data_IF_659486699956
#
_entry.id   IF_659486699956
#
_cell.length_a   1.000
_cell.length_b   1.000
_cell.length_c   1.000
_cell.angle_alpha   90.00
_cell.angle_beta   90.00
_cell.angle_gamma   90.00
#
_symmetry.space_group_name_H-M   'P 1'
#
loop_
_entity.id
_entity.type
_entity.pdbx_description
1 polymer ?
#
# COMPACT_ATOMS: atom_id res chain seq x y z
N UNK A 1 1.66 18.92 -18.11
CA UNK A 1 1.54 18.22 -16.74
C UNK A 1 2.72 17.19 -17.12
N UNK A 2 3.85 17.07 -15.98
CA UNK A 2 5.17 15.94 -16.09
C UNK A 2 4.62 14.61 -16.08
N UNK A 3 5.59 14.18 -17.30
CA UNK A 3 5.19 12.65 -17.91
C UNK A 3 6.29 11.70 -16.89
N UNK A 4 6.21 10.27 -17.62
CA UNK A 4 7.26 9.17 -17.29
C UNK A 4 8.30 9.20 -18.35
N UNK A 5 8.32 10.29 -19.24
CA UNK A 5 9.44 10.00 -20.39
C UNK A 5 11.32 10.22 -20.06
N UNK A 6 11.20 11.01 -19.24
CA UNK A 6 12.48 11.08 -18.21
C UNK A 6 13.41 10.26 -17.57
N UNK A 7 12.01 9.07 -17.16
CA UNK A 7 12.65 8.08 -16.07
C UNK A 7 12.78 6.89 -16.79
N UNK A 8 12.38 6.74 -18.39
CA UNK A 8 12.37 5.65 -19.33
C UNK A 8 13.69 4.87 -19.01
N UNK A 9 13.91 3.57 -18.19
CA UNK A 9 15.69 3.01 -18.41
C UNK A 9 15.35 2.07 -19.89
N UNK A 10 16.24 2.18 -20.50
CA UNK A 10 16.28 1.16 -22.13
C UNK A 10 17.37 0.51 -21.89
N UNK A 11 18.15 0.49 -20.97
CA UNK A 11 19.46 -0.77 -20.53
C UNK A 11 18.72 -1.75 -19.49
N UNK A 12 18.20 -3.02 -20.07
CA UNK A 12 17.96 -3.64 -19.45
C UNK A 12 18.57 -5.50 -20.13
N UNK A 13 18.67 -6.16 -18.96
CA UNK A 13 18.75 -7.45 -19.34
C UNK A 13 17.90 -8.11 -20.36
N UNK A 14 18.09 -8.56 -21.12
CA UNK A 14 17.24 -9.28 -22.47
C UNK A 14 17.51 -10.64 -22.29
N UNK A 15 16.29 -11.68 -22.29
CA UNK A 15 16.00 -13.18 -21.99
C UNK A 15 14.92 -13.49 -23.57
N UNK A 16 15.36 -14.28 -23.90
CA UNK A 16 14.14 -14.98 -24.65
C UNK A 16 13.67 -15.89 -23.97
N UNK A 17 12.09 -16.47 -23.88
CA UNK A 17 11.08 -16.97 -23.96
C UNK A 17 11.71 -18.66 -23.95
N UNK A 18 12.52 -19.23 -24.90
CA UNK A 18 13.07 -20.14 -24.51
C UNK A 18 14.81 -20.67 -24.00
N UNK A 19 15.29 -19.76 -23.33
CA UNK A 19 15.75 -19.17 -22.58
C UNK A 19 15.94 -20.54 -21.41
N UNK A 20 16.31 -20.84 -20.78
CA UNK A 20 16.80 -21.53 -19.12
C UNK A 20 17.23 -20.79 -18.11
N UNK A 21 16.19 -21.02 -17.45
CA UNK A 21 16.32 -20.09 -15.95
C UNK A 21 17.47 -19.59 -15.56
N UNK A 22 18.82 -20.79 -15.58
CA UNK A 22 20.27 -20.76 -15.31
C UNK A 22 20.53 -19.47 -16.57
N UNK A 23 20.62 -19.09 -17.51
CA UNK A 23 20.96 -18.06 -18.81
C UNK A 23 20.46 -17.05 -17.98
N UNK A 24 19.28 -16.82 -17.57
CA UNK A 24 18.23 -15.74 -17.15
C UNK A 24 19.19 -15.26 -15.93
N UNK A 25 19.02 -16.12 -14.91
CA UNK A 25 20.12 -15.52 -13.66
C UNK A 25 21.17 -15.22 -14.15
N UNK A 26 21.94 -16.04 -14.79
CA UNK A 26 23.39 -15.12 -15.23
C UNK A 26 23.66 -13.83 -16.05
N UNK A 27 22.41 -13.59 -17.16
CA UNK A 27 22.39 -12.29 -16.97
C UNK A 27 21.13 -11.54 -16.04
N UNK A 28 21.13 -11.81 -15.24
CA UNK A 28 20.72 -11.04 -14.00
C UNK A 28 21.73 -10.83 -13.08
N UNK A 29 22.79 -11.76 -12.52
CA UNK A 29 24.00 -11.33 -11.93
C UNK A 29 25.28 -10.85 -12.60
N UNK A 30 25.18 -11.06 -14.00
CA UNK A 30 26.25 -10.20 -14.56
C UNK A 30 25.73 -9.01 -14.87
N UNK A 31 24.59 -8.07 -15.07
CA UNK A 31 24.11 -6.93 -14.76
C UNK A 31 23.84 -6.26 -13.59
N UNK A 32 23.95 -6.60 -12.49
CA UNK A 32 23.41 -6.63 -10.81
C UNK A 32 22.42 -5.77 -10.95
N UNK A 33 21.33 -6.61 -11.56
CA UNK A 33 19.75 -6.31 -12.02
C UNK A 33 19.08 -7.41 -11.06
N UNK A 34 17.94 -6.80 -10.78
CA UNK A 34 16.04 -7.86 -10.57
C UNK A 34 15.73 -8.11 -11.10
N UNK A 35 15.50 -7.30 -12.64
CA UNK A 35 14.24 -7.76 -13.69
C UNK A 35 15.07 -7.74 -14.93
N UNK A 36 14.60 -8.77 -16.13
CA UNK A 36 15.19 -8.97 -17.33
C UNK A 36 13.51 -8.46 -18.44
N UNK A 37 13.58 -8.14 -19.43
CA UNK A 37 12.76 -8.34 -20.33
C UNK A 37 13.06 -9.60 -20.85
N UNK A 38 11.42 -10.11 -21.20
CA UNK A 38 11.46 -11.48 -21.98
C UNK A 38 11.41 -11.06 -23.37
N UNK A 39 11.68 -11.70 -24.30
CA UNK A 39 11.32 -11.68 -25.79
C UNK A 39 11.02 -12.68 -26.34
N UNK A 40 9.92 -12.82 -27.42
CA UNK A 40 9.63 -13.49 -28.33
C UNK A 40 9.97 -13.28 -29.82
N UNK A 41 10.66 -13.88 -30.39
CA UNK A 41 10.68 -14.02 -31.69
C UNK A 41 11.47 -12.12 -31.96
N UNK A 42 12.15 -11.90 -30.94
CA UNK A 42 12.63 -10.27 -30.62
C UNK A 42 11.68 -9.12 -30.50
N UNK A 43 10.66 -9.75 -29.85
CA UNK A 43 9.53 -8.71 -29.37
C UNK A 43 9.16 -8.76 -28.08
N UNK A 44 8.66 -7.86 -27.66
CA UNK A 44 8.47 -7.84 -26.01
C UNK A 44 7.53 -8.87 -26.21
N UNK A 45 7.72 -9.49 -24.88
CA UNK A 45 6.86 -10.42 -24.22
C UNK A 45 6.47 -10.38 -22.73
N UNK A 46 7.41 -9.33 -21.97
CA UNK A 46 6.84 -9.97 -20.78
C UNK A 46 8.42 -9.61 -19.78
N UNK A 47 8.25 -9.75 -18.94
CA UNK A 47 9.67 -9.20 -17.64
C UNK A 47 9.60 -10.99 -16.82
N UNK A 48 11.34 -11.12 -16.64
CA UNK A 48 11.21 -11.98 -15.43
C UNK A 48 12.06 -11.43 -14.22
N UNK A 49 11.03 -11.77 -13.09
CA UNK A 49 11.64 -10.74 -11.99
C UNK A 49 12.36 -11.71 -11.40
N UNK A 50 13.45 -11.60 -10.78
CA UNK A 50 14.44 -12.66 -9.80
C UNK A 50 13.34 -12.93 -8.83
N UNK A 51 12.75 -12.60 -7.96
CA UNK A 51 11.65 -13.20 -7.11
C UNK A 51 10.38 -14.62 -7.20
N UNK A 52 10.77 -14.49 -8.99
CA UNK A 52 10.10 -15.64 -9.49
C UNK A 52 10.97 -17.44 -9.38
N UNK A 53 12.39 -17.21 -9.45
CA UNK A 53 13.19 -17.99 -8.48
C UNK A 53 12.22 -18.96 -7.33
N UNK A 54 11.52 -18.06 -6.29
CA UNK A 54 11.28 -18.34 -5.44
C UNK A 54 10.45 -19.48 -5.38
N UNK A 55 9.41 -19.15 -6.47
CA UNK A 55 7.80 -20.03 -6.92
C UNK A 55 8.38 -20.92 -7.92
N UNK A 56 9.60 -20.81 -8.72
CA UNK A 56 10.21 -22.11 -9.44
C UNK A 56 10.15 -22.95 -8.80
N UNK A 57 9.73 -24.36 -8.03
CA UNK A 57 9.86 -25.57 -7.57
C UNK A 57 10.85 -26.24 -8.69
N UNK A 58 10.93 -25.66 -9.82
CA UNK A 58 11.79 -26.27 -10.61
C UNK A 58 13.65 -26.56 -10.75
N UNK A 59 14.06 -26.92 -11.84
CA UNK A 59 15.52 -27.43 -11.61
C UNK A 59 16.04 -25.76 -12.68
N UNK A 60 17.22 -25.90 -12.60
CA UNK A 60 17.84 -24.60 -13.59
C UNK A 60 17.64 -24.65 -14.80
N UNK A 61 16.95 -25.39 -15.23
CA UNK A 61 17.16 -25.86 -16.87
C UNK A 61 15.56 -25.85 -17.48
N UNK A 62 14.96 -25.07 -15.99
CA UNK A 62 13.23 -24.77 -16.16
C UNK A 62 13.05 -23.54 -17.87
N UNK A 63 11.89 -23.42 -18.41
CA UNK A 63 12.11 -22.40 -19.17
C UNK A 63 11.74 -21.16 -18.38
N UNK A 64 12.51 -19.87 -18.95
CA UNK A 64 11.97 -18.71 -18.94
C UNK A 64 10.05 -18.43 -19.03
N UNK A 65 9.07 -19.01 -20.02
CA UNK A 65 8.20 -18.57 -20.81
C UNK A 65 7.32 -19.37 -19.48
N UNK A 66 7.72 -20.10 -18.59
CA UNK A 66 6.99 -20.59 -17.66
C UNK A 66 6.90 -19.66 -16.28
N UNK A 67 7.75 -18.97 -16.42
CA UNK A 67 8.10 -17.94 -15.05
C UNK A 67 7.91 -16.57 -15.44
N UNK A 68 7.12 -15.98 -17.18
CA UNK A 68 6.86 -14.60 -17.28
C UNK A 68 5.80 -14.04 -16.46
N UNK A 69 5.98 -12.40 -16.33
CA UNK A 69 4.52 -11.56 -15.26
C UNK A 69 5.13 -10.74 -16.40
N UNK A 70 3.21 -9.91 -16.52
CA UNK A 70 3.04 -8.75 -17.64
C UNK A 70 2.49 -7.74 -16.84
N UNK A 71 3.60 -6.65 -16.43
CA UNK A 71 3.46 -5.71 -15.95
C UNK A 71 2.66 -4.92 -16.47
N UNK A 72 2.03 -3.65 -16.02
CA UNK A 72 1.11 -2.76 -17.09
C UNK A 72 2.08 -1.95 -17.85
N UNK A 73 1.72 -1.79 -19.09
CA UNK A 73 1.77 -1.42 -20.38
C UNK A 73 1.54 0.04 -20.71
N UNK A 74 2.03 1.45 -20.99
CA UNK A 74 1.68 2.46 -20.91
C UNK A 74 2.84 3.47 -21.80
N UNK A 75 1.67 4.32 -22.55
CA UNK A 75 2.20 5.27 -22.93
C UNK A 75 3.79 5.72 -22.87
N UNK A 76 4.13 6.31 -23.81
CA UNK A 76 5.69 6.98 -23.29
C UNK A 76 4.94 8.55 -22.46
N UNK A 77 4.13 8.85 -22.56
CA UNK A 77 3.52 10.28 -22.48
C UNK A 77 2.64 10.08 -21.33
N UNK A 78 2.34 8.76 -20.38
CA UNK A 78 1.41 8.94 -19.25
C UNK A 78 2.01 9.60 -18.48
N UNK A 79 1.15 10.25 -17.31
CA UNK A 79 1.31 11.07 -16.42
C UNK A 79 1.97 10.13 -15.42
N UNK A 80 2.13 11.39 -13.94
CA UNK A 80 3.06 10.60 -13.42
C UNK A 80 2.16 10.24 -12.23
N UNK A 81 0.98 10.56 -12.23
CA UNK A 81 0.07 10.05 -10.60
C UNK A 81 -0.70 8.39 -11.32
N UNK A 82 -0.87 8.39 -12.65
CA UNK A 82 -1.33 7.33 -13.78
C UNK A 82 -0.47 6.41 -13.31
N UNK A 83 1.05 6.38 -14.15
CA UNK A 83 1.37 5.63 -13.44
C UNK A 83 1.95 5.24 -12.06
N UNK A 84 2.15 5.87 -10.97
CA UNK A 84 2.02 5.83 -9.52
C UNK A 84 0.96 5.02 -9.23
N UNK A 85 -0.27 5.20 -9.59
CA UNK A 85 -1.40 4.06 -9.25
C UNK A 85 -1.58 2.72 -9.79
N UNK A 86 -0.48 2.64 -11.45
CA UNK A 86 -0.40 1.14 -11.88
C UNK A 86 0.45 1.02 -10.95
N UNK A 87 1.80 1.38 -10.63
CA UNK A 87 2.71 1.11 -10.11
C UNK A 87 2.55 0.20 -8.81
N UNK A 88 1.59 1.76 -7.99
CA UNK A 88 1.28 0.82 -6.43
C UNK A 88 0.33 -0.48 -6.71
N UNK A 89 -0.54 -0.46 -7.38
CA UNK A 89 -1.62 -2.03 -7.56
C UNK A 89 -0.37 -3.07 -8.09
N UNK A 90 0.32 -3.17 -9.13
CA UNK A 90 1.11 -4.22 -9.36
C UNK A 90 2.39 -4.45 -9.01
N UNK A 91 3.04 -5.90 -8.95
CA UNK A 91 3.93 -6.62 -8.35
C UNK A 91 4.50 -7.27 -9.62
N UNK A 92 5.93 -7.10 -9.95
CA UNK A 92 6.33 -5.71 -9.12
C UNK A 92 6.21 -4.06 -9.47
N UNK A 93 6.60 -3.28 -9.06
CA UNK A 93 5.98 -2.23 -9.06
C UNK A 93 6.30 -1.00 -10.58
N UNK A 94 6.84 -2.19 -11.54
CA UNK A 94 7.56 -1.84 -12.85
C UNK A 94 6.36 -1.17 -13.97
N UNK A 95 6.80 -0.68 -14.87
CA UNK A 95 5.96 -0.19 -15.99
C UNK A 95 6.41 -0.73 -17.35
N UNK A 96 6.12 -0.87 -18.03
CA UNK A 96 6.38 -1.28 -19.37
C UNK A 96 6.20 -0.22 -20.38
N UNK A 97 6.90 0.76 -21.26
CA UNK A 97 6.23 1.47 -22.01
C UNK A 97 6.51 1.34 -23.04
N UNK A 98 5.90 1.68 -24.40
CA UNK A 98 5.28 1.98 -25.87
C UNK A 98 5.44 3.06 -26.15
N UNK A 99 5.27 3.41 -27.58
CA UNK A 99 5.16 4.55 -28.04
C UNK A 99 4.64 3.99 -29.37
N UNK A 100 3.05 4.07 -29.75
CA UNK A 100 2.40 3.18 -30.42
C UNK A 100 2.21 1.91 -29.99
N UNK A 101 3.00 0.83 -31.18
CA UNK A 101 3.21 -0.18 -31.11
C UNK A 101 4.77 -0.78 -30.36
N UNK A 102 5.65 0.38 -30.17
CA UNK A 102 7.37 -0.09 -30.40
C UNK A 102 7.16 0.12 -28.90
N UNK A 103 7.99 -1.10 -28.30
CA UNK A 103 8.62 -1.08 -27.14
C UNK A 103 9.53 -0.54 -27.07
N UNK A 104 9.79 0.63 -25.80
CA UNK A 104 11.28 1.79 -25.38
C UNK A 104 11.42 0.99 -24.42
N UNK A 105 10.89 0.59 -22.92
CA UNK A 105 12.00 0.22 -22.35
C UNK A 105 10.92 0.23 -20.93
N UNK A 106 11.41 0.58 -19.77
CA UNK A 106 10.56 0.27 -18.38
C UNK A 106 11.15 1.48 -17.41
N UNK A 107 10.24 1.54 -16.68
CA UNK A 107 10.05 2.05 -15.36
C UNK A 107 10.28 1.64 -13.92
N UNK A 108 11.09 1.90 -13.27
CA UNK A 108 11.06 1.23 -12.39
C UNK A 108 10.57 2.62 -10.63
N UNK A 109 9.73 1.76 -9.65
CA UNK A 109 9.54 2.49 -8.76
C UNK A 109 10.91 3.57 -7.89
N UNK A 110 12.29 2.95 -8.07
CA UNK A 110 13.08 3.93 -7.49
C UNK A 110 13.41 4.92 -8.40
N UNK A 111 13.32 4.94 -9.89
CA UNK A 111 13.65 5.83 -10.79
C UNK A 111 12.67 6.65 -10.78
N UNK A 112 10.93 6.36 -10.39
CA UNK A 112 9.91 7.20 -10.26
C UNK A 112 9.79 8.15 -8.96
N UNK A 113 10.49 7.59 -7.86
CA UNK A 113 10.40 8.62 -6.20
C UNK A 113 11.09 9.29 -6.33
N UNK A 114 12.31 9.29 -7.58
CA UNK A 114 13.65 9.91 -7.54
C UNK A 114 12.60 11.38 -8.22
N UNK A 115 12.61 10.70 -9.26
CA UNK A 115 11.91 11.95 -9.80
C UNK A 115 11.08 12.99 -8.98
N UNK A 116 9.99 12.48 -8.40
CA UNK A 116 9.32 12.88 -7.85
C UNK A 116 9.61 13.23 -6.33
N UNK A 117 10.77 13.30 -5.71
CA UNK A 117 11.68 13.76 -4.65
C UNK A 117 11.75 15.09 -4.17
N UNK A 118 11.32 16.33 -5.37
CA UNK A 118 11.13 17.65 -5.18
C UNK A 118 9.71 18.30 -5.43
N UNK A 119 8.90 17.01 -5.60
CA UNK A 119 7.44 17.75 -5.27
C UNK A 119 7.40 18.55 -4.08
N UNK A 120 6.55 19.69 -4.01
CA UNK A 120 6.57 20.33 -2.54
C UNK A 120 5.97 19.69 -1.51
N UNK A 121 5.08 18.77 -1.76
CA UNK A 121 4.51 18.34 -0.35
C UNK A 121 5.04 17.20 0.11
N UNK A 122 6.09 16.30 -0.89
CA UNK A 122 6.98 15.22 -0.46
C UNK A 122 8.38 16.06 0.29
N UNK A 123 8.66 16.94 -0.23
CA UNK A 123 9.52 17.76 0.90
C UNK A 123 9.46 18.34 1.76
N UNK A 124 8.40 18.49 2.26
CA UNK A 124 7.73 18.97 3.94
C UNK A 124 7.84 17.69 4.76
N UNK A 125 7.69 16.69 4.02
CA UNK A 125 7.75 15.29 5.10
C UNK A 125 8.83 14.92 5.72
N UNK A 126 9.05 14.34 6.62
CA UNK A 126 9.72 13.45 7.51
C UNK A 126 9.48 11.90 7.21
N UNK A 127 10.68 11.25 7.07
CA UNK A 127 10.52 9.68 6.95
C UNK A 127 9.77 8.90 8.54
N UNK A 128 9.25 9.73 9.45
CA UNK A 128 8.46 8.63 10.62
C UNK A 128 6.70 9.18 10.51
N UNK A 129 6.70 9.60 9.52
CA UNK A 129 5.12 10.40 8.68
C UNK A 129 5.01 9.06 7.52
N UNK A 130 5.82 8.47 7.28
CA UNK A 130 5.59 7.50 5.68
C UNK A 130 5.97 5.99 6.19
N UNK A 131 6.92 5.75 7.51
CA UNK A 131 7.28 4.43 7.58
C UNK A 131 6.32 3.98 8.41
N UNK A 132 6.36 2.70 7.73
CA UNK A 132 5.46 1.33 8.52
C UNK A 132 6.22 1.21 10.14
N UNK A 133 5.78 2.16 11.14
CA UNK A 133 5.84 1.53 12.41
C UNK A 133 6.06 0.11 12.75
N UNK A 134 6.94 -0.33 13.83
CA UNK A 134 6.75 -1.74 14.40
C UNK A 134 7.35 -3.24 13.67
N UNK A 135 8.42 -2.55 12.71
CA UNK A 135 8.83 -3.71 12.03
C UNK A 135 8.81 -4.96 12.34
N UNK A 136 8.37 -6.10 11.51
CA UNK A 136 8.82 -7.57 12.03
C UNK A 136 10.09 -7.19 11.54
N UNK A 137 10.47 -8.24 12.65
CA UNK A 137 12.04 -8.67 12.97
C UNK A 137 12.35 -10.17 12.95
N UNK A 138 13.67 -10.14 13.48
CA UNK A 138 14.26 -11.58 13.25
C UNK A 138 15.33 -11.39 14.29
N UNK A 139 15.97 -12.73 14.92
CA UNK A 139 17.33 -12.91 15.60
C UNK A 139 18.31 -13.56 15.12
N UNK A 140 19.65 -13.34 15.19
CA UNK A 140 20.70 -14.09 14.36
C UNK A 140 20.19 -15.78 14.06
N UNK A 141 19.82 -16.09 15.71
CA UNK A 141 19.29 -17.69 15.83
C UNK A 141 18.45 -18.00 14.77
N UNK A 142 17.35 -17.42 14.39
CA UNK A 142 16.10 -17.82 13.66
C UNK A 142 16.61 -18.55 12.96
N UNK A 143 15.27 -19.66 12.29
CA UNK A 143 15.71 -20.75 11.54
C UNK A 143 14.96 -20.48 10.32
N UNK A 144 15.78 -20.35 9.06
CA UNK A 144 15.34 -19.57 7.94
C UNK A 144 13.53 -20.26 7.38
N UNK A 145 13.08 -21.45 7.91
CA UNK A 145 11.65 -21.98 7.87
C UNK A 145 10.70 -20.35 8.05
N UNK A 146 11.31 -19.93 9.60
CA UNK A 146 10.47 -19.12 9.78
C UNK A 146 10.50 -17.63 9.72
N UNK A 147 11.87 -17.29 8.80
CA UNK A 147 12.13 -16.03 8.13
C UNK A 147 11.24 -16.72 6.71
N UNK A 148 11.15 -17.57 6.55
CA UNK A 148 10.22 -17.51 5.20
C UNK A 148 9.02 -17.59 5.45
N UNK A 149 8.26 -18.08 6.16
CA UNK A 149 6.88 -18.18 6.62
C UNK A 149 6.65 -16.78 6.99
N UNK A 150 7.10 -16.13 7.78
CA UNK A 150 7.15 -14.42 8.27
C UNK A 150 7.61 -13.89 7.33
N UNK A 151 7.75 -14.23 5.97
CA UNK A 151 7.97 -13.15 4.36
C UNK A 151 6.81 -13.87 3.79
N UNK A 152 6.21 -15.32 4.05
CA UNK A 152 4.91 -15.41 2.85
C UNK A 152 4.03 -14.64 3.72
N UNK A 153 3.43 -15.00 4.60
CA UNK A 153 2.47 -14.49 5.83
C UNK A 153 2.02 -12.81 5.53
N UNK A 154 3.29 -11.98 5.81
CA UNK A 154 2.87 -10.93 5.55
C UNK A 154 3.20 -10.56 4.26
N UNK A 155 3.55 -10.97 3.48
CA UNK A 155 4.20 -10.59 2.20
C UNK A 155 4.84 -9.39 1.66
N UNK A 156 6.16 -9.72 3.21
CA UNK A 156 7.70 -9.19 2.85
C UNK A 156 8.24 -9.35 2.20
N UNK A 157 9.58 -8.67 1.72
CA UNK A 157 10.58 -9.48 1.07
C UNK A 157 12.06 -9.28 1.86
N UNK A 158 11.99 -8.38 3.23
CA UNK A 158 13.46 -8.01 4.03
C UNK A 158 12.73 -8.00 5.33
N UNK A 159 13.42 -8.71 6.36
CA UNK A 159 13.33 -8.80 7.45
C UNK A 159 14.25 -8.33 8.48
N UNK A 160 14.39 -7.20 9.08
CA UNK A 160 15.70 -6.54 9.64
C UNK A 160 16.15 -7.73 10.89
N UNK A 161 17.18 -7.75 11.37
CA UNK A 161 18.00 -8.74 12.17
C UNK A 161 19.07 -7.79 13.44
N UNK A 162 18.15 -8.18 14.82
CA UNK A 162 18.23 -7.70 16.10
C UNK A 162 19.19 -8.60 16.91
N UNK A 163 20.26 -7.88 17.47
CA UNK A 163 20.70 -9.07 18.40
C UNK A 163 20.20 -8.45 19.31
N UNK A 164 20.95 -8.84 21.03
CA UNK A 164 20.14 -9.36 22.41
C UNK A 164 20.20 -8.25 22.62
N UNK A 165 20.60 -6.78 22.60
CA UNK A 165 20.33 -5.65 22.94
C UNK A 165 19.41 -4.79 21.55
N UNK A 166 18.66 -5.47 21.49
CA UNK A 166 17.27 -5.42 20.11
C UNK A 166 18.10 -3.71 19.45
N UNK A 167 18.99 -4.12 18.87
CA UNK A 167 19.98 -3.54 18.01
C UNK A 167 19.91 -4.08 16.92
N UNK A 168 19.93 -3.45 15.42
CA UNK A 168 19.40 -3.85 14.16
C UNK A 168 21.12 -3.95 13.64
N UNK A 169 21.18 -5.54 13.35
CA UNK A 169 23.12 -5.99 13.21
C UNK A 169 23.22 -6.55 11.63
N UNK A 170 22.11 -6.69 11.09
CA UNK A 170 22.17 -7.18 9.89
C UNK A 170 20.42 -6.74 9.41
N UNK A 171 20.38 -7.31 7.69
CA UNK A 171 19.04 -7.83 7.16
C UNK A 171 19.31 -8.59 6.30
N UNK A 172 17.89 -9.41 6.54
CA UNK A 172 17.59 -10.86 6.03
C UNK A 172 16.30 -10.51 4.67
N UNK A 173 16.32 -11.16 3.33
CA UNK A 173 15.85 -10.60 2.64
C UNK A 173 15.88 -11.90 1.59
N UNK A 174 14.97 -11.98 0.47
CA UNK A 174 14.72 -12.52 -0.25
C UNK A 174 15.30 -12.95 -1.68
N UNK A 175 16.63 -11.98 -1.98
CA UNK A 175 17.87 -11.85 -2.58
C UNK A 175 18.37 -12.92 -1.91
N UNK A 176 19.16 -12.87 -0.13
CA UNK A 176 19.72 -13.75 0.45
C UNK A 176 19.72 -15.26 0.03
N UNK A 177 17.83 -15.70 0.06
CA UNK A 177 17.54 -16.73 0.01
C UNK A 177 17.87 -17.57 -1.13
N UNK A 178 17.89 -16.33 -2.50
CA UNK A 178 18.18 -16.78 -3.91
C UNK A 178 19.46 -16.95 -4.07
N UNK A 179 20.71 -16.27 -3.58
CA UNK A 179 22.15 -15.83 -3.88
C UNK A 179 22.64 -17.56 -2.95
N UNK A 180 21.84 -17.34 -1.86
CA UNK A 180 23.05 -18.24 -1.22
C UNK A 180 22.42 -19.61 -0.75
N UNK A 181 20.98 -19.77 -1.18
CA UNK A 181 20.63 -21.05 -1.24
C UNK A 181 20.31 -21.76 -2.43
N UNK A 182 19.32 -20.97 -3.78
CA UNK A 182 19.13 -21.39 -4.79
C UNK A 182 20.11 -21.35 -6.16
N UNK A 183 21.21 -20.43 -6.23
CA UNK A 183 21.81 -19.89 -6.63
C UNK A 183 23.60 -20.78 -6.44
N UNK A 184 23.92 -20.91 -5.38
CA UNK A 184 25.22 -21.73 -4.92
C UNK A 184 25.43 -23.00 -5.56
N UNK A 185 26.77 -22.82 -6.12
CA UNK A 185 26.83 -24.53 -6.68
C UNK A 185 26.66 -25.84 -5.34
N UNK A 186 26.27 -26.82 -6.10
CA UNK A 186 26.45 -27.81 -5.20
C UNK A 186 27.59 -28.38 -4.31
N UNK A 187 28.80 -27.82 -4.95
CA UNK A 187 30.21 -28.08 -4.39
C UNK A 187 30.71 -27.52 -2.90
N UNK A 188 29.86 -26.32 -2.77
CA UNK A 188 30.83 -25.29 -1.69
C UNK A 188 29.81 -25.22 -0.67
N UNK A 189 28.80 -25.93 0.12
CA UNK A 189 28.40 -26.14 1.41
C UNK A 189 29.34 -27.29 1.87
N UNK A 190 30.55 -26.49 2.63
CA UNK A 190 31.49 -26.88 3.79
C UNK A 190 29.99 -27.11 4.84
N UNK A 191 29.74 -28.39 5.32
CA UNK A 191 29.19 -28.76 6.35
C UNK A 191 28.11 -29.48 6.24
N UNK A 192 28.64 -31.14 6.35
CA UNK A 192 27.62 -32.08 7.25
C UNK A 192 26.67 -32.88 5.93
N UNK A 193 27.51 -33.60 5.40
CA UNK A 193 26.73 -34.99 5.29
C UNK A 193 26.96 -35.87 6.56
N UNK A 194 25.94 -35.41 7.74
CA UNK A 194 25.71 -35.91 8.70
C UNK A 194 24.27 -37.24 8.47
N UNK A 195 24.70 -38.10 8.77
CA UNK A 195 23.26 -39.05 8.92
C UNK A 195 23.20 -39.51 10.34
N UNK A 196 21.50 -38.86 10.18
CA UNK A 196 21.08 -38.91 11.38
C UNK A 196 20.26 -40.41 11.63
N UNK A 197 20.11 -41.28 12.68
CA UNK A 197 19.73 -42.46 12.81
C UNK A 197 17.88 -42.21 13.17
N UNK A 198 17.31 -43.26 13.32
CA UNK A 198 15.79 -42.77 13.74
C UNK A 198 15.92 -43.43 14.92
N UNK A 199 14.58 -43.33 16.04
CA UNK A 199 14.65 -44.17 16.77
C UNK A 199 14.50 -45.47 16.91
N UNK A 200 14.44 -46.32 15.75
CA UNK A 200 14.96 -47.34 15.68
C UNK A 200 16.10 -47.93 14.98
N UNK A 201 17.13 -47.17 15.39
CA UNK A 201 18.29 -47.48 15.25
C UNK A 201 18.59 -47.78 13.31
N UNK A 202 17.64 -47.34 12.53
CA UNK A 202 18.15 -47.58 10.81
C UNK A 202 18.76 -46.23 10.44
N UNK A 203 19.68 -46.21 10.12
CA UNK A 203 21.00 -44.67 8.98
C UNK A 203 19.05 -44.19 7.96
N UNK A 204 19.09 -43.05 8.06
CA UNK A 204 18.25 -41.53 7.40
C UNK A 204 18.83 -41.24 6.46
N UNK A 205 18.61 -41.29 5.06
CA UNK A 205 19.55 -39.92 4.07
C UNK A 205 18.46 -39.26 4.48
N UNK A 206 18.42 -38.28 5.44
CA UNK A 206 17.99 -36.95 5.48
C UNK A 206 18.31 -35.61 4.18
N UNK A 207 17.30 -35.38 3.32
CA UNK A 207 17.44 -35.14 2.34
C UNK A 207 18.15 -33.44 2.61
N UNK A 208 18.44 -33.04 1.28
CA UNK A 208 18.97 -31.78 1.24
C UNK A 208 18.33 -29.97 1.90
N UNK A 209 16.37 -30.60 1.91
CA UNK A 209 15.99 -30.01 1.94
C UNK A 209 15.44 -29.35 3.71
N UNK A 210 15.69 -30.72 4.35
CA UNK A 210 15.26 -30.48 5.71
C UNK A 210 16.53 -29.60 6.13
N UNK A 211 17.73 -29.77 6.02
CA UNK A 211 19.15 -28.97 7.02
C UNK A 211 18.50 -27.81 6.75
N UNK A 212 18.50 -27.45 5.10
CA UNK A 212 18.31 -25.85 4.45
C UNK A 212 16.95 -24.98 5.44
N UNK A 213 16.29 -25.80 5.57
CA UNK A 213 15.42 -25.02 6.55
C UNK A 213 15.74 -24.63 8.46
N UNK A 214 16.98 -25.13 8.67
CA UNK A 214 17.29 -25.13 9.55
C UNK A 214 18.62 -23.98 9.82
N UNK A 215 18.56 -23.70 9.35
CA UNK A 215 19.83 -22.61 8.75
C UNK A 215 19.36 -21.63 9.49
N UNK A 216 20.61 -21.16 9.91
CA UNK A 216 20.18 -19.63 10.80
C UNK A 216 20.79 -18.43 10.14
N UNK A 217 19.07 -17.72 10.26
CA UNK A 217 18.93 -16.73 9.04
C UNK A 217 19.93 -15.30 9.26
N UNK A 218 20.47 -15.55 10.29
CA UNK A 218 22.25 -14.74 10.50
C UNK A 218 23.32 -15.04 9.54
N UNK A 219 23.51 -16.21 9.35
CA UNK A 219 24.60 -16.62 8.06
C UNK A 219 24.46 -16.43 7.28
N UNK A 220 22.86 -16.54 6.65
CA UNK A 220 22.37 -15.75 5.03
C UNK A 220 22.44 -14.42 4.89
N UNK A 221 22.11 -13.70 6.22
CA UNK A 221 22.19 -12.32 6.35
C UNK A 221 23.10 -11.55 5.92
N UNK A 222 22.67 -10.74 4.50
CA UNK A 222 23.49 -9.61 4.24
C UNK A 222 23.99 -8.73 5.13
N UNK A 223 25.21 -8.54 5.85
CA UNK A 223 25.54 -7.50 6.73
C UNK A 223 25.68 -6.16 6.35
N UNK A 224 25.20 -5.47 5.34
CA UNK A 224 25.26 -3.94 4.73
C UNK A 224 23.80 -3.34 5.05
N UNK A 225 23.76 -3.22 6.10
CA UNK A 225 22.59 -2.38 6.88
C UNK A 225 22.37 -0.73 5.98
N UNK A 226 21.57 -0.53 5.38
CA UNK A 226 21.75 0.52 4.82
C UNK A 226 19.89 1.35 6.06
N UNK A 227 20.47 2.46 6.83
CA UNK A 227 19.83 2.96 7.96
C UNK A 227 19.57 4.56 7.66
N UNK A 228 18.30 4.82 8.27
CA UNK A 228 18.17 6.45 8.04
C UNK A 228 16.99 6.55 9.57
N UNK A 229 17.63 7.76 9.85
CA UNK A 229 16.67 8.49 11.08
C UNK A 229 14.84 8.52 11.24
N UNK A 230 14.26 8.47 11.94
CA UNK A 230 12.81 9.25 11.47
C UNK A 230 12.62 10.06 11.61
N UNK A 231 13.45 11.00 12.12
CA UNK A 231 13.35 12.84 11.66
C UNK A 231 13.83 13.19 10.50
N UNK A 232 14.61 12.30 9.86
CA UNK A 232 15.34 12.70 8.15
C UNK A 232 14.13 13.04 7.28
N UNK A 233 14.40 13.95 6.41
CA UNK A 233 13.50 14.08 4.81
C UNK A 233 13.37 13.22 4.34
N UNK A 234 11.96 12.75 3.49
CA UNK A 234 11.97 12.06 2.63
C UNK A 234 13.00 12.48 1.54
N UNK A 235 13.05 13.07 0.99
CA UNK A 235 14.11 13.28 -0.03
C UNK A 235 15.75 12.61 0.59
N UNK A 236 15.78 12.50 1.46
CA UNK A 236 17.06 12.04 2.27
C UNK A 236 16.71 10.90 2.26
N UNK A 237 15.76 10.13 2.45
CA UNK A 237 15.46 8.44 1.99
C UNK A 237 15.39 8.40 0.62
N UNK A 238 14.86 9.09 -0.03
CA UNK A 238 14.57 8.96 -1.37
C UNK A 238 16.43 8.26 -2.61
N UNK A 239 17.06 9.42 -1.94
CA UNK A 239 18.54 9.79 -2.60
C UNK A 239 19.21 8.13 -2.27
N UNK A 240 19.22 7.86 -0.93
CA UNK A 240 19.66 6.87 -0.49
C UNK A 240 19.50 5.15 -1.16
N UNK A 241 18.27 5.38 -1.19
CA UNK A 241 17.27 4.25 -2.54
C UNK A 241 17.52 4.20 -3.40
N UNK A 242 17.86 5.50 -4.14
CA UNK A 242 18.64 5.53 -5.53
C UNK A 242 20.15 4.93 -5.29
N UNK A 243 20.91 5.54 -4.70
CA UNK A 243 22.16 5.65 -4.29
C UNK A 243 22.28 4.41 -4.13
N UNK A 244 21.85 3.83 -3.72
CA UNK A 244 22.63 1.79 -2.93
C UNK A 244 21.72 1.05 -4.03
N UNK A 245 20.76 1.12 -4.45
CA UNK A 245 19.86 1.08 -5.18
C UNK A 245 18.92 -0.57 -4.97
N UNK A 246 18.63 0.38 -3.76
CA UNK A 246 17.32 -0.74 -2.76
C UNK A 246 15.96 0.04 -3.16
N UNK A 247 15.44 -0.64 -1.89
CA UNK A 247 13.81 -0.22 -2.20
C UNK A 247 13.13 -0.08 -1.04
N UNK A 248 14.40 -0.23 0.01
CA UNK A 248 13.65 0.38 1.44
C UNK A 248 15.01 0.40 2.39
N UNK A 249 14.25 1.15 3.56
CA UNK A 249 15.27 1.52 4.47
C UNK A 249 14.72 1.19 5.79
N UNK A 250 16.17 0.31 6.59
CA UNK A 250 15.43 0.11 8.16
C UNK A 250 15.39 1.68 8.91
N UNK A 251 14.42 1.89 9.30
CA UNK A 251 14.04 3.39 10.07
C UNK A 251 14.55 2.86 11.51
N UNK A 252 15.63 3.73 12.11
CA UNK A 252 16.58 3.34 13.25
C UNK A 252 16.33 4.51 14.27
N UNK A 253 16.42 4.52 15.63
CA UNK A 253 16.89 5.54 16.71
C UNK A 253 18.01 4.56 17.26
N UNK A 254 19.06 4.90 17.93
CA UNK A 254 20.10 4.43 19.01
C UNK A 254 20.37 3.05 18.29
N UNK A 255 19.96 3.22 17.13
CA UNK A 255 20.48 1.43 16.92
C UNK A 255 19.27 0.79 16.59
N UNK A 256 18.34 0.66 17.11
CA UNK A 256 17.21 0.12 17.63
C UNK A 256 15.79 0.32 16.62
N UNK A 257 15.77 -0.48 16.24
CA UNK A 257 14.29 -0.19 15.05
C UNK A 257 13.19 0.14 15.50
N UNK A 258 12.94 1.23 14.65
CA UNK A 258 11.07 1.50 14.41
C UNK A 258 10.49 1.51 13.57
N UNK A 259 10.99 1.34 12.79
CA UNK A 259 10.27 1.19 11.10
C UNK A 259 10.67 1.04 9.85
N UNK A 260 9.88 0.36 8.82
CA UNK A 260 10.80 0.42 7.30
C UNK A 260 10.28 1.23 6.64
N UNK A 261 11.06 1.83 5.39
CA UNK A 261 10.15 2.89 4.74
C UNK A 261 10.76 1.73 3.03
N UNK A 262 9.10 1.84 2.66
CA UNK A 262 9.73 1.45 1.30
C UNK A 262 9.56 2.31 0.17
N UNK A 263 9.89 1.84 -1.05
CA UNK A 263 8.81 2.54 -2.37
C UNK A 263 7.90 2.55 -2.58
N UNK A 264 7.25 1.55 -1.96
CA UNK A 264 5.71 1.34 -1.92
C UNK A 264 4.79 2.18 -0.88
N UNK A 265 5.14 2.53 0.36
CA UNK A 265 5.11 3.55 1.20
C UNK A 265 5.20 5.21 0.46
N UNK A 266 6.24 5.16 -0.17
CA UNK A 266 6.46 6.30 -0.85
C UNK A 266 5.75 6.50 -2.25
N UNK A 267 5.34 5.61 -2.93
CA UNK A 267 4.18 5.73 -3.78
C UNK A 267 2.92 5.76 -3.34
N UNK A 268 2.43 4.55 -2.52
CA UNK A 268 1.00 5.41 -1.46
C UNK A 268 0.68 6.76 -1.09
N UNK A 269 2.07 7.02 -0.56
CA UNK A 269 1.98 8.93 -0.08
C UNK A 269 2.21 10.09 -1.01
N UNK A 270 2.74 9.20 -2.22
CA UNK A 270 2.15 10.25 -3.38
C UNK A 270 0.95 10.23 -4.12
N UNK A 271 0.48 9.41 -4.74
CA UNK A 271 -1.07 8.86 -4.95
C UNK A 271 -1.64 9.75 -3.69
N UNK A 272 -1.60 9.76 -2.06
CA UNK A 272 -2.37 10.40 -1.35
C UNK A 272 -1.93 12.14 -1.14
N UNK A 273 -1.38 12.56 -1.68
CA UNK A 273 -0.80 13.75 -1.64
C UNK A 273 -1.15 14.28 -3.30
N UNK A 274 -1.38 13.65 -4.28
CA UNK A 274 -1.78 13.85 -5.79
C UNK A 274 -3.18 13.55 -6.04
N UNK A 275 -4.05 12.29 -5.02
CA UNK A 275 -5.28 12.08 -5.16
C UNK A 275 -5.67 14.20 -5.04
N UNK A 276 -6.63 14.61 -5.76
CA UNK A 276 -7.14 15.71 -5.79
C UNK A 276 -7.47 15.56 -4.82
N UNK A 277 -8.12 16.64 -4.39
CA UNK A 277 -9.47 17.14 -3.87
C UNK A 277 -10.19 16.77 -4.98
N UNK A 278 -10.21 15.60 -5.83
CA UNK A 278 -11.24 15.13 -6.53
C UNK A 278 -12.60 15.37 -5.61
N UNK A 279 -13.71 16.21 -6.21
CA UNK A 279 -14.82 16.49 -5.06
C UNK A 279 -15.18 14.99 -5.93
N UNK A 280 -14.78 13.64 -5.47
CA UNK A 280 -16.18 12.83 -5.84
C UNK A 280 -17.55 13.19 -5.86
N UNK A 281 -18.03 14.41 -4.81
CA UNK A 281 -19.26 15.00 -4.50
C UNK A 281 -18.69 16.02 -5.76
N UNK A 282 -20.07 15.76 -7.27
CA UNK A 282 -20.41 17.25 -8.20
C UNK A 282 -21.51 17.71 -7.93
N UNK A 283 -21.54 18.90 -8.20
CA UNK A 283 -23.18 19.63 -7.67
C UNK A 283 -23.29 20.47 -8.68
N UNK A 284 -25.08 20.22 -9.08
CA UNK A 284 -25.47 20.78 -10.09
C UNK A 284 -26.41 21.28 -9.54
N UNK A 285 -26.65 22.97 -10.17
CA UNK A 285 -28.11 23.47 -9.57
C UNK A 285 -27.90 24.21 -7.99
N UNK A 286 -26.17 24.31 -7.64
CA UNK A 286 -25.45 24.55 -6.46
C UNK A 286 -26.44 26.38 -6.24
N UNK A 287 -25.88 27.01 -7.87
CA UNK A 287 -25.18 28.51 -8.14
C UNK A 287 -26.36 28.97 -7.68
N UNK A 288 -27.65 28.43 -7.67
CA UNK A 288 -28.95 28.69 -8.01
C UNK A 288 -29.29 29.05 -6.21
N UNK A 289 -28.07 28.64 -5.62
CA UNK A 289 -28.58 28.63 -3.87
C UNK A 289 -27.55 30.03 -3.60
N UNK A 290 -28.21 30.42 -1.79
CA UNK A 290 -27.75 31.47 -1.29
C UNK A 290 -26.37 31.11 -0.85
N UNK A 291 -25.33 31.81 -1.01
CA UNK A 291 -24.20 31.35 -0.40
C UNK A 291 -24.29 30.51 0.95
N UNK A 292 -24.67 31.15 1.72
CA UNK A 292 -25.14 29.77 3.61
C UNK A 292 -25.73 28.80 3.22
N UNK A 293 -26.54 28.96 2.05
CA UNK A 293 -27.42 27.42 1.91
C UNK A 293 -26.29 26.02 1.25
N UNK A 294 -25.80 27.00 0.22
CA UNK A 294 -24.51 26.13 -0.72
C UNK A 294 -23.47 25.18 0.08
N UNK A 295 -23.18 26.53 1.54
CA UNK A 295 -22.01 25.75 2.16
C UNK A 295 -22.57 24.87 3.22
N UNK A 296 -24.10 25.02 3.54
CA UNK A 296 -24.50 24.10 4.53
C UNK A 296 -24.81 22.91 3.54
N UNK A 297 -25.09 22.85 2.55
CA UNK A 297 -25.54 21.13 1.87
C UNK A 297 -24.49 20.65 1.42
N UNK A 298 -23.02 21.68 1.40
CA UNK A 298 -21.67 21.30 0.56
C UNK A 298 -20.91 20.19 2.28
N UNK A 299 -20.77 20.84 3.48
CA UNK A 299 -20.89 20.29 4.53
C UNK A 299 -21.85 19.00 4.76
N UNK A 300 -22.60 19.04 4.94
CA UNK A 300 -23.63 17.94 5.20
C UNK A 300 -23.75 16.58 3.70
N UNK A 301 -23.40 17.29 2.90
CA UNK A 301 -22.96 15.76 1.74
C UNK A 301 -21.91 15.39 2.17
N UNK A 302 -20.31 15.95 2.26
CA UNK A 302 -19.09 15.60 2.55
C UNK A 302 -18.73 15.04 3.78
N UNK A 303 -19.58 15.36 4.85
CA UNK A 303 -19.81 14.35 6.11
C UNK A 303 -20.23 12.84 6.02
N UNK A 304 -21.09 13.11 5.48
CA UNK A 304 -22.10 11.74 4.76
C UNK A 304 -21.29 10.74 3.99
N UNK A 305 -20.54 11.65 3.12
CA UNK A 305 -19.77 11.03 1.76
C UNK A 305 -18.63 10.60 3.12
N UNK A 306 -18.35 11.12 3.57
CA UNK A 306 -16.83 10.95 4.54
C UNK A 306 -17.31 9.39 5.19
N UNK A 307 -18.09 9.54 5.66
CA UNK A 307 -19.33 8.55 6.85
C UNK A 307 -19.14 7.03 6.02
N UNK A 308 -20.08 6.81 4.59
CA UNK A 308 -20.01 5.99 3.75
C UNK A 308 -19.20 5.67 3.29
N UNK A 309 -17.83 6.62 2.96
CA UNK A 309 -16.72 5.95 2.11
C UNK A 309 -15.54 4.53 3.28
N UNK A 310 -15.97 5.56 4.85
CA UNK A 310 -15.62 4.79 5.92
C UNK A 310 -16.26 3.67 6.40
N UNK A 311 -17.40 3.15 6.12
CA UNK A 311 -18.34 2.32 6.61
C UNK A 311 -18.73 0.96 5.71
N UNK A 312 -18.37 1.71 4.46
CA UNK A 312 -19.34 0.47 3.42
C UNK A 312 -18.27 0.37 2.38
N UNK A 313 -17.49 1.30 1.82
CA UNK A 313 -16.88 0.65 0.49
C UNK A 313 -15.72 1.96 0.09
N UNK A 314 -14.11 1.85 -0.15
CA UNK A 314 -13.08 2.52 -0.35
C UNK A 314 -13.22 3.38 -2.00
N UNK A 315 -13.50 2.17 -2.57
CA UNK A 315 -13.61 1.88 -4.13
C UNK A 315 -14.40 3.62 -4.35
N UNK A 316 -14.90 4.26 -3.91
CA UNK A 316 -15.91 5.35 -4.93
C UNK A 316 -16.13 6.26 -5.79
N UNK A 317 -16.54 5.69 -7.06
CA UNK A 317 -16.02 6.39 -8.45
C UNK A 317 -16.44 8.04 -8.30
N UNK A 318 -17.75 8.30 -7.80
CA UNK A 318 -18.14 9.81 -7.71
C UNK A 318 -19.95 10.00 -6.75
N UNK A 319 -20.29 10.87 -6.72
CA UNK A 319 -21.50 11.46 -5.66
C UNK A 319 -22.04 12.81 -6.54
N UNK A 320 -22.68 12.99 -7.25
CA UNK A 320 -23.43 13.60 -8.21
C UNK A 320 -24.82 13.87 -7.46
N UNK A 321 -24.53 15.42 -6.76
CA UNK A 321 -25.80 16.12 -5.87
C UNK A 321 -26.28 17.09 -6.98
N UNK A 322 -27.49 16.98 -7.98
CA UNK A 322 -28.19 17.94 -8.22
C UNK A 322 -29.77 18.27 -7.68
N UNK A 323 -29.38 19.68 -7.43
CA UNK A 323 -30.29 20.53 -6.52
C UNK A 323 -31.59 21.55 -7.76
N UNK A 324 -33.17 21.24 -7.48
CA UNK A 324 -33.74 21.61 -8.13
C UNK A 324 -34.63 22.49 -7.64
N UNK A 325 -35.28 23.58 -8.06
CA UNK A 325 -36.35 24.21 -7.26
C UNK A 325 -37.42 24.98 -8.24
N UNK A 326 -38.53 24.30 -7.86
CA UNK A 326 -39.83 25.07 -8.56
C UNK A 326 -40.76 25.77 -7.28
N UNK A 327 -41.24 26.81 -8.19
CA UNK A 327 -42.43 27.52 -7.31
C UNK A 327 -43.46 27.26 -7.57
N UNK A 328 -44.28 26.62 -5.89
CA UNK A 328 -45.49 25.75 -6.40
C UNK A 328 -46.20 26.81 -5.95
N UNK A 329 -47.16 27.30 -6.53
CA UNK A 329 -48.55 28.29 -6.14
C UNK A 329 -49.06 29.35 -7.44
N UNK A 330 -50.71 29.30 -7.78
CA UNK A 330 -51.03 30.10 -8.67
C UNK A 330 -50.88 31.67 -8.03
N UNK A 331 -50.53 32.21 -8.65
CA UNK A 331 -50.64 33.71 -8.63
C UNK A 331 -51.97 34.11 -8.55
N UNK A 332 -52.75 34.12 -7.87
CA UNK A 332 -54.18 34.66 -7.48
C UNK A 332 -54.41 35.84 -6.44
N UNK A 333 -55.20 36.84 -6.78
CA UNK A 333 -54.97 38.34 -6.14
C UNK A 333 -55.30 38.28 -5.17
N UNK A 334 -54.78 37.55 -3.95
CA UNK A 334 -54.88 37.50 -2.47
C UNK A 334 -53.50 37.70 -2.17
N UNK A 335 -51.91 38.14 -2.84
CA UNK A 335 -51.06 38.29 -2.25
C UNK A 335 -49.74 36.93 -1.79
N UNK A 336 -50.43 35.77 -1.78
CA UNK A 336 -49.69 34.44 -0.95
C UNK A 336 -48.40 34.14 -1.79
N UNK A 337 -46.90 34.52 -1.52
CA UNK A 337 -46.12 33.77 -2.11
C UNK A 337 -46.04 32.70 -2.05
N UNK A 338 -45.91 32.18 -3.48
CA UNK A 338 -45.65 30.63 -4.03
C UNK A 338 -45.07 30.19 -2.70
N UNK A 339 -44.72 28.92 -2.51
CA UNK A 339 -43.51 28.26 -1.67
C UNK A 339 -42.84 27.62 -2.48
N UNK A 340 -41.65 27.85 -2.38
CA UNK A 340 -40.68 27.14 -3.50
C UNK A 340 -40.51 25.65 -2.92
N UNK A 341 -40.46 24.83 -3.98
CA UNK A 341 -40.36 23.29 -2.98
C UNK A 341 -38.80 22.64 -4.06
N UNK A 342 -38.36 22.07 -3.24
CA UNK A 342 -36.96 21.46 -3.62
C UNK A 342 -36.77 20.44 -3.92
N UNK A 343 -35.91 19.83 -4.55
CA UNK A 343 -36.05 18.39 -5.15
C UNK A 343 -34.51 18.16 -5.36
N UNK A 344 -33.93 17.09 -4.02
CA UNK A 344 -32.35 16.82 -4.53
C UNK A 344 -32.37 15.44 -5.18
N UNK A 345 -31.59 15.41 -5.45
CA UNK A 345 -31.16 13.79 -6.31
C UNK A 345 -29.82 13.49 -6.09
N UNK A 346 -29.47 12.50 -5.56
CA UNK A 346 -28.23 12.01 -5.53
C UNK A 346 -27.75 10.88 -6.20
N UNK A 347 -26.76 10.40 -7.09
CA UNK A 347 -26.17 9.44 -8.01
C UNK A 347 -24.89 8.89 -7.33
N UNK A 348 -24.61 7.97 -6.56
CA UNK A 348 -23.53 7.28 -6.36
C UNK A 348 -23.29 6.12 -6.99
N UNK A 349 -21.74 6.19 -7.56
CA UNK A 349 -21.54 5.43 -8.40
C UNK A 349 -19.88 4.42 -7.93
N UNK A 350 -20.43 3.53 -7.70
CA UNK A 350 -19.17 2.09 -7.43
C UNK A 350 -18.59 1.60 -8.81
N UNK A 351 -17.54 0.76 -8.76
CA UNK A 351 -17.42 -0.07 -10.29
C UNK A 351 -18.49 -1.11 -10.39
N UNK A 352 -19.20 -1.13 -11.40
CA UNK A 352 -20.36 -2.17 -11.49
C UNK A 352 -21.70 -1.80 -10.89
N UNK A 353 -21.60 -0.53 -10.28
CA UNK A 353 -22.82 -0.60 -9.46
C UNK A 353 -23.08 1.16 -9.21
N UNK A 354 -24.44 1.67 -9.51
CA UNK A 354 -25.15 2.74 -9.49
C UNK A 354 -26.19 3.05 -9.10
N UNK A 355 -26.49 3.69 -8.10
CA UNK A 355 -27.10 3.97 -6.91
C UNK A 355 -27.80 5.03 -7.26
N UNK A 356 -29.42 5.40 -7.37
CA UNK A 356 -29.96 6.57 -7.42
C UNK A 356 -31.19 7.26 -6.39
N UNK A 357 -30.85 7.91 -5.78
CA UNK A 357 -32.00 8.47 -4.52
C UNK A 357 -32.35 10.11 -5.21
N UNK A 358 -33.93 10.53 -4.54
CA UNK A 358 -34.43 11.45 -5.34
C UNK A 358 -35.30 11.97 -4.01
N UNK A 359 -35.37 12.88 -3.32
CA UNK A 359 -36.39 13.74 -2.10
C UNK A 359 -36.98 14.88 -2.50
N UNK A 360 -37.88 15.26 -1.91
CA UNK A 360 -38.48 16.54 -2.31
C UNK A 360 -38.98 17.05 -0.82
N UNK A 361 -38.69 18.29 -0.73
CA UNK A 361 -39.34 19.53 0.04
C UNK A 361 -39.64 20.55 -0.15
N UNK A 362 -40.48 21.50 0.69
CA UNK A 362 -40.30 22.59 0.62
C UNK A 362 -39.04 23.72 1.43
N UNK A 363 -38.34 22.42 2.26
CA UNK A 363 -37.25 23.13 2.43
C UNK A 363 -35.74 22.19 2.46
N UNK A 364 -35.02 22.84 1.48
CA UNK A 364 -33.62 21.86 1.23
C UNK A 364 -33.46 21.60 1.96
N UNK A 365 -32.83 22.14 3.21
CA UNK A 365 -31.99 20.88 4.40
C UNK A 365 -32.72 19.98 4.73
N UNK A 366 -33.60 20.01 4.68
CA UNK A 366 -34.74 18.79 4.98
C UNK A 366 -34.87 17.87 3.55
N UNK A 367 -35.00 18.06 2.54
CA UNK A 367 -34.73 17.11 1.24
C UNK A 367 -33.69 17.10 1.31
N UNK A 368 -32.34 17.37 1.46
CA UNK A 368 -30.86 16.75 1.31
C UNK A 368 -30.90 15.90 2.04
N UNK A 369 -31.02 16.65 3.47
CA UNK A 369 -31.07 15.62 4.86
C UNK A 369 -31.74 13.71 4.53
N UNK A 370 -32.82 13.75 4.01
CA UNK A 370 -33.72 12.97 3.11
C UNK A 370 -32.96 12.19 2.18
N UNK A 371 -32.72 12.81 1.41
CA UNK A 371 -31.78 11.80 0.29
C UNK A 371 -30.57 11.39 1.07
N UNK A 372 -29.68 12.09 1.44
CA UNK A 372 -28.74 11.47 2.51
C UNK A 372 -28.98 10.28 3.05
N UNK A 373 -30.16 10.43 3.75
CA UNK A 373 -30.55 8.98 4.80
C UNK A 373 -31.34 8.07 3.82
N UNK A 374 -31.74 8.43 2.65
CA UNK A 374 -32.40 7.31 2.33
C UNK A 374 -31.14 6.45 0.85
N UNK A 375 -30.27 6.91 0.53
CA UNK A 375 -28.88 6.50 -0.13
C UNK A 375 -27.88 6.04 0.97
N UNK A 376 -27.90 6.18 2.08
CA UNK A 376 -27.21 5.54 3.28
C UNK A 376 -27.92 4.23 4.11
N UNK A 377 -29.43 3.96 3.43
CA UNK A 377 -30.27 3.02 3.53
C UNK A 377 -29.97 1.99 2.44
N UNK A 378 -30.21 2.34 1.63
CA UNK A 378 -29.82 1.96 -0.16
C UNK A 378 -28.58 1.15 0.00
N UNK A 379 -27.70 1.49 0.56
CA UNK A 379 -26.11 1.10 0.52
C UNK A 379 -25.62 0.23 1.67
N UNK A 380 -26.36 0.21 2.84
CA UNK A 380 -26.95 -1.14 3.69
C UNK A 380 -27.30 -1.74 3.27
N UNK A 381 -28.38 -1.93 2.86
CA UNK A 381 -29.13 -2.90 1.97
C UNK A 381 -28.33 -3.82 0.90
N UNK A 382 -27.94 -3.07 0.38
CA UNK A 382 -26.84 -3.47 -0.47
C UNK A 382 -25.91 -4.69 -0.09
N UNK A 383 -25.30 -4.15 0.77
CA UNK A 383 -23.84 -3.79 1.64
C UNK A 383 -24.41 -5.50 2.14
N UNK A 384 -25.22 -5.83 3.07
CA UNK A 384 -26.16 -6.88 3.75
C UNK A 384 -26.33 -8.16 2.87
N UNK A 385 -27.05 -7.36 1.55
CA UNK A 385 -27.46 -9.40 0.44
C UNK A 385 -25.97 -8.85 -0.34
N UNK A 386 -25.34 -8.48 -0.35
CA UNK A 386 -24.11 -9.05 -0.88
C UNK A 386 -22.66 -9.61 -0.24
N UNK A 387 -22.93 -8.93 0.89
CA UNK A 387 -22.41 -10.54 2.32
C UNK A 387 -22.99 -11.70 2.56
N UNK A 388 -24.34 -11.46 1.64
CA UNK A 388 -25.35 -13.10 2.12
C UNK A 388 -24.91 -13.83 0.63
N UNK A 389 -24.84 -12.91 -0.40
CA UNK A 389 -24.14 -14.03 -1.46
C UNK A 389 -23.15 -14.52 -1.65
N UNK A 390 -22.06 -13.83 -1.41
CA UNK A 390 -20.24 -14.16 -1.24
C UNK A 390 -20.02 -15.21 0.15
N UNK A 391 -20.88 -16.33 0.29
CA UNK A 391 -21.18 -17.49 1.09
C UNK A 391 -19.52 -18.18 1.85
N UNK A 392 -18.72 -17.39 1.27
CA UNK A 392 -17.27 -18.08 1.56
C UNK A 392 -16.34 -16.69 1.36
N UNK A 393 -16.30 -16.14 2.51
CA UNK A 393 -15.11 -15.36 3.27
C UNK A 393 -15.19 -14.86 4.87
N UNK A 394 -15.47 -15.81 5.59
CA UNK A 394 -15.63 -15.97 6.94
C UNK A 394 -13.92 -15.88 7.13
N UNK A 395 -13.34 -15.18 7.69
CA UNK A 395 -12.24 -15.01 8.19
C UNK A 395 -11.50 -13.93 8.41
N UNK A 396 -11.70 -12.34 7.35
CA UNK A 396 -10.69 -11.26 7.65
C UNK A 396 -11.21 -10.07 8.30
N UNK A 397 -12.74 -9.96 8.33
CA UNK A 397 -12.82 -8.57 8.86
C UNK A 397 -13.31 -8.79 10.70
N UNK A 398 -12.85 -9.87 11.07
CA UNK A 398 -13.52 -10.04 12.98
C UNK A 398 -12.06 -9.90 13.34
N UNK A 399 -10.74 -10.11 12.95
CA UNK A 399 -9.33 -9.78 13.47
C UNK A 399 -9.36 -8.29 13.58
N UNK A 400 -9.12 -7.69 12.41
CA UNK A 400 -9.07 -6.28 12.16
C UNK A 400 -10.24 -5.35 12.59
N UNK A 401 -11.38 -5.98 12.51
CA UNK A 401 -12.49 -4.80 13.50
C UNK A 401 -12.41 -5.17 15.23
N UNK A 402 -12.16 -6.82 15.71
CA UNK A 402 -11.74 -6.36 16.96
C UNK A 402 -10.54 -6.00 17.21
N UNK A 403 -9.40 -5.51 16.36
CA UNK A 403 -7.89 -5.20 17.00
C UNK A 403 -8.27 -3.52 16.67
N UNK A 404 -8.94 -2.94 15.51
CA UNK A 404 -9.09 -1.63 15.59
C UNK A 404 -10.68 -1.39 17.21
N UNK A 405 -11.11 -2.10 17.80
CA UNK A 405 -12.22 -2.31 18.60
C UNK A 405 -10.94 -1.79 20.03
N UNK A 406 -9.69 -2.83 20.05
CA UNK A 406 -8.97 -2.86 21.49
C UNK A 406 -8.38 -1.68 20.90
N UNK A 407 -7.47 -1.39 19.75
CA UNK A 407 -7.14 -0.51 19.75
C UNK A 407 -7.39 1.21 20.49
N UNK A 408 -9.33 1.19 20.20
CA UNK A 408 -10.03 2.39 20.38
C UNK A 408 -9.90 2.20 21.75
N UNK A 409 -10.30 1.27 22.87
CA UNK A 409 -10.46 0.64 24.03
C UNK A 409 -9.21 1.06 25.14
N UNK A 410 -7.86 0.61 24.13
CA UNK A 410 -6.92 1.27 24.94
C UNK A 410 -6.41 2.01 25.11
N UNK A 411 -6.71 3.14 23.83
CA UNK A 411 -6.69 4.69 23.87
C UNK A 411 -7.66 5.30 24.40
N UNK A 412 -9.23 5.00 24.44
CA UNK A 412 -9.64 5.45 25.53
C UNK A 412 -9.31 5.52 27.15
N UNK A 413 -8.84 4.34 27.38
CA UNK A 413 -8.37 3.77 28.94
C UNK A 413 -6.86 4.73 29.03
N UNK A 414 -6.15 4.89 28.04
CA UNK A 414 -4.84 5.60 28.25
C UNK A 414 -5.33 7.02 28.43
N UNK A 415 -6.26 7.59 27.64
CA UNK A 415 -6.72 9.29 27.81
C UNK A 415 -7.31 9.75 29.24
N UNK A 416 -7.97 8.47 29.37
CA UNK A 416 -8.35 8.52 30.70
C UNK A 416 -7.92 8.46 32.10
N UNK A 417 -6.86 7.67 31.61
CA UNK A 417 -5.67 7.93 32.77
C UNK A 417 -4.70 9.25 32.35
N UNK A 418 -4.64 9.60 31.91
CA UNK A 418 -3.90 10.95 31.56
C UNK A 418 -4.74 11.97 32.42
N UNK A 419 -6.15 11.80 32.11
CA UNK A 419 -6.79 12.97 32.73
C UNK A 419 -6.90 12.98 34.20
N UNK A 420 -7.27 11.99 34.55
CA UNK A 420 -7.48 11.45 36.10
C UNK A 420 -5.85 11.78 36.50
N UNK A 421 -4.75 11.77 36.10
CA UNK A 421 -3.18 12.19 36.29
C UNK A 421 -3.19 13.23 36.20
N UNK A 422 -4.09 14.52 35.29
CA UNK A 422 -4.01 15.66 35.16
C UNK A 422 -4.75 16.21 36.40
N UNK A 423 -5.58 15.58 37.07
CA UNK A 423 -6.92 15.96 38.13
C UNK A 423 -5.95 15.82 39.31
N UNK A 424 -5.37 15.08 39.60
CA UNK A 424 -4.86 14.87 40.79
C UNK A 424 -3.72 15.68 41.22
N UNK A 425 -3.04 16.22 39.71
CA UNK A 425 -1.70 17.52 39.54
C UNK A 425 -2.35 18.67 39.98
N UNK A 426 -3.47 18.73 39.67
CA UNK A 426 -4.42 20.13 39.97
C UNK A 426 -5.04 20.36 40.91
N UNK A 427 -5.11 19.20 41.92
CA UNK A 427 -5.21 19.38 42.84
C UNK A 427 -4.25 19.13 44.63
N UNK A 428 -2.89 19.11 44.20
CA UNK A 428 -1.96 18.77 44.84
C UNK A 428 -1.17 20.39 44.70
N UNK A 429 -1.69 21.48 44.27
CA UNK A 429 -1.73 22.79 44.55
C UNK A 429 -2.42 23.88 45.15
N UNK A 430 -2.55 23.59 46.23
CA UNK A 430 -3.27 24.40 47.31
C UNK A 430 -2.02 24.40 47.78
N UNK A 431 -1.10 25.57 47.77
CA UNK A 431 -0.19 25.92 49.40
C UNK A 431 -1.06 26.91 50.03
N UNK A 432 -0.76 27.28 51.22
CA UNK A 432 -1.91 27.86 52.14
C UNK A 432 -1.73 29.22 52.39
N UNK A 433 -1.62 30.39 52.76
CA UNK A 433 -1.96 31.80 52.51
C UNK A 433 -0.40 31.82 53.60
N UNK A 434 0.58 32.59 52.91
CA UNK A 434 1.70 33.44 54.05
C UNK A 434 1.19 34.60 54.20
N UNK A 435 0.94 34.52 55.54
CA UNK A 435 1.41 36.06 56.48
C UNK A 435 2.21 36.06 56.57
N UNK A 436 2.42 37.64 56.95
CA UNK A 436 3.95 37.98 57.49
C UNK A 436 4.52 39.32 56.60
#
# INVERSE_FOLDING_TARGET
MATIKDIITKEYPEVSINDNLSKAIAKLRKNDMRTAIVTRRRKYYGIFDRKQLLTAKKSPDAKVRDHVKHPPVVDINTDLVEAAELMYHSYPCILVTKKGDKFIGIVRARDFIHKIKNFPELKKLNVSKVMTEKPIILRYEDRLGKALNLMRENKIGRIPIINKKNQVISIFSITDVIEQILLRPKHKIKGHRETSFNSKGSKVWVGDKHFLLDTNVGDLASRKIIRISPGAKLSTAINKMYKYKISDLVVTLNKKPLGIITTRDLLETFLRLKEPEFWPIQYYGIDDLKPFQAQMIKTRVREKFDKIKRAYFSNVVYLNVHIKHYEEGLVGKAGKKGRTKWTVTLRFAMPAHTFTTKESHFQLGTAASRALKELDRVLREFKEKFRVQTGEFKGMGRREEARKRQLRLARERKMKALKAKGEKRKLGKVFPPLMG
#
